data_IF_593824370568
#
_entry.id   IF_593824370568
#
_cell.length_a   1.000
_cell.length_b   1.000
_cell.length_c   1.000
_cell.angle_alpha   90.00
_cell.angle_beta   90.00
_cell.angle_gamma   90.00
#
_symmetry.space_group_name_H-M   'P 1'
#
loop_
_entity.id
_entity.type
_entity.pdbx_description
1 polymer ?
#
# COMPACT_ATOMS: atom_id res chain seq x y z
N UNK A 1 -13.80 39.91 35.24
CA UNK A 1 -13.53 39.27 33.48
C UNK A 1 -14.71 39.20 33.02
N UNK A 2 -15.25 40.36 32.86
CA UNK A 2 -16.80 40.67 32.03
C UNK A 2 -16.01 41.18 30.30
N UNK A 3 -17.04 40.58 29.64
CA UNK A 3 -17.36 40.87 28.14
C UNK A 3 -17.29 39.53 27.29
N UNK A 4 -18.22 38.82 26.82
CA UNK A 4 -18.78 38.18 25.98
C UNK A 4 -20.43 38.25 25.41
N UNK A 5 -20.28 39.72 24.55
CA UNK A 5 -21.81 40.29 24.49
C UNK A 5 -21.20 41.09 23.36
N UNK A 6 -21.16 40.65 22.25
CA UNK A 6 -21.51 41.75 20.44
C UNK A 6 -20.40 41.16 19.69
N UNK A 7 -20.98 40.39 18.55
CA UNK A 7 -21.02 40.96 17.54
C UNK A 7 -22.09 39.68 16.93
N UNK A 8 -23.11 39.97 17.23
CA UNK A 8 -24.56 39.92 15.73
C UNK A 8 -24.98 40.79 15.49
N UNK A 9 -24.33 41.77 14.83
CA UNK A 9 -25.40 42.10 13.72
C UNK A 9 -24.85 42.80 12.65
N UNK A 10 -25.25 42.19 11.27
CA UNK A 10 -25.27 42.74 10.13
C UNK A 10 -25.40 41.99 8.80
N UNK A 11 -26.95 41.14 8.83
CA UNK A 11 -26.86 41.20 7.34
C UNK A 11 -28.48 41.22 7.53
N UNK A 12 -28.91 42.14 7.59
CA UNK A 12 -30.30 42.33 7.86
C UNK A 12 -31.05 43.66 6.91
N UNK A 13 -30.05 43.97 5.55
CA UNK A 13 -30.95 45.44 4.63
C UNK A 13 -29.84 45.35 3.51
N UNK A 14 -30.73 44.71 2.82
CA UNK A 14 -30.68 44.99 1.31
C UNK A 14 -31.52 44.09 0.26
N UNK A 15 -32.78 44.37 0.61
CA UNK A 15 -33.82 43.72 -0.49
C UNK A 15 -34.85 45.40 -0.40
N UNK A 16 -34.83 45.51 -1.42
CA UNK A 16 -35.94 46.46 -2.67
C UNK A 16 -35.68 47.49 -3.35
N UNK A 17 -36.37 47.35 -4.57
CA UNK A 17 -36.22 48.28 -5.80
C UNK A 17 -35.44 47.90 -6.83
N UNK A 18 -35.56 47.09 -8.07
CA UNK A 18 -36.55 46.95 -8.61
C UNK A 18 -36.89 46.37 -10.20
N UNK A 19 -37.66 45.88 -10.61
CA UNK A 19 -37.68 45.02 -11.98
C UNK A 19 -37.56 46.22 -12.95
N UNK A 20 -37.17 45.25 -14.80
CA UNK A 20 -37.89 43.70 -15.17
C UNK A 20 -37.08 43.40 -16.21
N UNK A 21 -37.61 42.29 -16.06
CA UNK A 21 -37.89 41.35 -17.28
C UNK A 21 -35.87 40.82 -18.29
N UNK A 22 -35.42 39.81 -18.42
CA UNK A 22 -35.41 38.54 -19.39
C UNK A 22 -35.56 37.25 -19.31
N UNK A 23 -36.03 36.18 -19.65
CA UNK A 23 -36.49 34.93 -19.12
C UNK A 23 -34.93 34.21 -19.77
N UNK A 24 -34.55 32.96 -19.24
CA UNK A 24 -34.89 31.58 -19.23
C UNK A 24 -34.13 30.64 -18.69
N UNK A 25 -34.72 29.33 -18.39
CA UNK A 25 -34.11 28.38 -17.51
C UNK A 25 -32.83 27.87 -17.94
N UNK A 26 -32.23 27.26 -16.97
CA UNK A 26 -31.65 26.00 -16.88
C UNK A 26 -30.96 26.10 -15.86
N UNK A 27 -31.51 25.48 -14.75
CA UNK A 27 -31.22 24.66 -13.49
C UNK A 27 -30.20 23.25 -14.16
N UNK A 28 -29.06 22.99 -14.33
CA UNK A 28 -28.35 21.67 -14.51
C UNK A 28 -28.00 21.70 -13.03
N UNK A 29 -29.11 20.87 -12.04
CA UNK A 29 -29.10 19.84 -11.45
C UNK A 29 -27.79 18.91 -11.72
N UNK A 30 -26.58 19.03 -11.74
CA UNK A 30 -25.55 17.90 -11.48
C UNK A 30 -25.57 17.16 -9.91
N UNK A 31 -26.52 16.55 -9.96
CA UNK A 31 -26.30 15.11 -9.07
C UNK A 31 -26.32 13.83 -9.86
N UNK A 32 -24.73 13.55 -10.24
CA UNK A 32 -24.50 12.51 -10.82
C UNK A 32 -24.23 11.32 -9.30
N UNK A 33 -24.85 10.23 -10.28
CA UNK A 33 -24.51 8.70 -9.05
C UNK A 33 -23.23 8.65 -8.84
N UNK A 34 -22.65 8.14 -7.53
CA UNK A 34 -21.71 7.94 -7.32
C UNK A 34 -20.44 7.39 -7.95
N UNK A 35 -21.65 5.87 -9.18
CA UNK A 35 -20.74 5.33 -10.45
C UNK A 35 -20.27 6.45 -11.46
N UNK A 36 -20.84 7.71 -11.25
CA UNK A 36 -20.92 8.64 -12.90
C UNK A 36 -19.46 9.14 -12.46
N UNK A 37 -19.49 9.80 -11.33
CA UNK A 37 -17.98 10.66 -10.74
C UNK A 37 -16.95 9.91 -10.73
N UNK A 38 -16.62 8.69 -10.81
CA UNK A 38 -15.52 7.71 -10.56
C UNK A 38 -15.09 7.66 -12.18
N UNK A 39 -15.83 7.80 -13.27
CA UNK A 39 -15.56 7.61 -14.33
C UNK A 39 -15.32 8.37 -15.41
N UNK A 40 -15.86 9.72 -14.68
CA UNK A 40 -15.59 11.19 -15.59
C UNK A 40 -14.12 11.43 -14.94
N UNK A 41 -13.77 11.00 -13.87
CA UNK A 41 -12.55 11.70 -13.00
C UNK A 41 -10.89 10.76 -13.48
N UNK A 42 -10.91 9.57 -14.17
CA UNK A 42 -10.23 9.34 -14.13
C UNK A 42 -9.41 8.49 -16.14
N UNK A 43 -10.06 8.98 -16.72
CA UNK A 43 -10.23 8.50 -18.36
C UNK A 43 -8.32 9.45 -18.57
N UNK A 44 -7.34 8.34 -18.77
CA UNK A 44 -6.28 8.79 -19.01
C UNK A 44 -6.21 8.87 -20.50
N UNK A 45 -5.60 9.90 -21.59
CA UNK A 45 -5.02 10.14 -22.81
C UNK A 45 -4.03 8.96 -23.07
N UNK A 46 -3.80 7.88 -23.22
CA UNK A 46 -2.70 6.61 -23.40
C UNK A 46 -1.89 7.38 -24.65
N UNK A 47 -0.59 7.98 -24.44
CA UNK A 47 -0.16 8.54 -25.72
C UNK A 47 1.35 7.19 -25.50
N UNK A 48 1.54 7.24 -27.08
CA UNK A 48 2.41 5.80 -27.43
C UNK A 48 4.14 6.12 -27.41
N UNK A 49 4.26 5.06 -26.44
CA UNK A 49 5.90 5.21 -26.44
C UNK A 49 6.14 3.61 -27.32
N UNK A 50 7.12 3.83 -27.95
CA UNK A 50 7.52 3.03 -29.57
C UNK A 50 7.93 1.37 -28.90
N UNK A 51 7.90 1.13 -29.93
CA UNK A 51 8.53 -0.33 -30.85
C UNK A 51 10.21 -0.06 -30.80
N UNK A 52 10.73 -0.74 -30.62
CA UNK A 52 12.41 -1.56 -31.26
C UNK A 52 12.81 -2.28 -29.81
N UNK A 53 12.50 -3.56 -30.43
CA UNK A 53 13.32 -4.87 -30.37
C UNK A 53 13.48 -6.23 -31.42
N UNK A 54 14.52 -5.82 -32.07
CA UNK A 54 14.54 -7.57 -32.78
C UNK A 54 16.05 -7.94 -32.86
N UNK A 55 16.37 -8.95 -32.24
CA UNK A 55 17.02 -9.66 -32.25
C UNK A 55 17.02 -10.99 -31.25
N UNK A 56 16.26 -11.85 -31.69
CA UNK A 56 16.67 -13.16 -30.80
C UNK A 56 17.66 -14.34 -31.07
N UNK A 57 18.46 -14.89 -30.60
CA UNK A 57 18.67 -16.35 -30.47
C UNK A 57 19.84 -16.60 -29.69
N UNK A 58 19.68 -17.79 -29.11
CA UNK A 58 20.81 -18.77 -28.45
C UNK A 58 21.81 -18.50 -27.54
N UNK A 59 21.92 -19.31 -26.41
CA UNK A 59 21.79 -20.95 -25.95
C UNK A 59 21.95 -21.15 -25.08
N UNK A 60 21.48 -21.74 -24.40
CA UNK A 60 21.28 -22.46 -22.84
C UNK A 60 22.74 -23.22 -22.43
N UNK A 61 23.99 -23.05 -21.90
CA UNK A 61 25.05 -23.77 -21.40
C UNK A 61 24.73 -24.46 -19.74
N UNK A 62 24.42 -25.21 -19.57
CA UNK A 62 24.91 -25.98 -18.05
C UNK A 62 25.96 -26.01 -17.32
N UNK A 63 26.63 -25.43 -16.70
CA UNK A 63 27.85 -25.04 -15.79
C UNK A 63 27.64 -26.30 -14.80
N UNK A 64 28.28 -27.56 -15.26
CA UNK A 64 28.44 -28.30 -14.64
C UNK A 64 29.60 -28.37 -13.46
N UNK A 65 29.21 -27.69 -11.93
CA UNK A 65 30.27 -27.76 -11.06
C UNK A 65 31.19 -28.68 -10.34
N UNK A 66 32.17 -29.06 -10.77
CA UNK A 66 33.07 -29.82 -10.10
C UNK A 66 33.42 -29.15 -8.48
N UNK A 67 33.26 -30.55 -8.00
CA UNK A 67 33.08 -30.46 -6.27
C UNK A 67 34.20 -30.77 -5.91
N UNK A 68 34.98 -29.74 -5.03
CA UNK A 68 36.37 -30.24 -4.11
C UNK A 68 35.72 -30.08 -2.79
N UNK A 69 36.21 -31.56 -1.83
CA UNK A 69 35.21 -31.69 -0.27
C UNK A 69 36.38 -30.66 0.12
N UNK A 70 35.11 -30.24 1.26
CA UNK A 70 35.58 -29.04 2.43
C UNK A 70 34.82 -27.38 2.55
N UNK A 71 34.32 -27.16 2.43
CA UNK A 71 33.37 -26.40 3.68
C UNK A 71 31.54 -26.74 4.00
N UNK A 72 31.66 -26.94 4.90
CA UNK A 72 30.33 -27.66 5.28
C UNK A 72 29.40 -25.59 5.30
N UNK A 73 29.19 -25.87 4.40
CA UNK A 73 28.22 -24.85 4.01
C UNK A 73 26.81 -24.74 4.67
N UNK A 74 27.03 -23.84 6.08
CA UNK A 74 25.63 -23.34 6.93
C UNK A 74 24.95 -23.26 5.78
N UNK A 75 23.57 -23.82 6.11
CA UNK A 75 22.24 -24.09 5.43
C UNK A 75 21.92 -22.33 6.14
N UNK A 76 21.89 -21.78 5.09
CA UNK A 76 20.63 -20.65 5.37
C UNK A 76 19.17 -21.17 5.88
N UNK A 77 18.64 -20.73 7.30
CA UNK A 77 17.79 -21.42 7.78
C UNK A 77 16.77 -20.08 7.58
N UNK A 78 16.25 -20.10 6.61
CA UNK A 78 14.75 -18.94 6.01
C UNK A 78 14.13 -18.61 7.02
N UNK A 79 13.12 -19.89 7.21
CA UNK A 79 12.17 -19.95 7.92
C UNK A 79 12.60 -19.46 9.11
N UNK A 80 13.52 -20.18 10.20
CA UNK A 80 14.13 -19.80 11.42
C UNK A 80 14.11 -17.89 11.40
N UNK A 81 14.99 -17.33 10.36
CA UNK A 81 15.18 -16.08 10.36
C UNK A 81 13.97 -14.87 10.12
N UNK A 82 12.96 -16.02 9.04
CA UNK A 82 11.75 -15.00 9.25
C UNK A 82 10.76 -14.72 10.27
N UNK A 83 11.00 -15.97 11.21
CA UNK A 83 9.91 -15.96 12.35
C UNK A 83 10.70 -15.05 13.45
N UNK A 84 12.07 -14.83 13.62
CA UNK A 84 12.59 -14.03 14.20
C UNK A 84 12.47 -12.61 13.76
N UNK A 85 12.25 -12.29 12.36
CA UNK A 85 12.12 -10.86 12.25
C UNK A 85 11.10 -10.63 12.60
N UNK A 86 9.92 -11.45 11.99
CA UNK A 86 8.66 -11.18 12.49
C UNK A 86 8.20 -11.06 13.51
N UNK A 87 8.91 -11.47 14.90
CA UNK A 87 8.77 -11.31 16.46
C UNK A 87 9.53 -10.22 16.67
N UNK A 88 10.31 -9.45 16.11
CA UNK A 88 10.80 -8.02 15.99
C UNK A 88 10.07 -7.14 15.81
N UNK A 89 9.96 -6.96 14.15
CA UNK A 89 8.47 -5.88 13.81
C UNK A 89 7.54 -5.91 14.84
N UNK A 90 6.69 -7.19 15.06
CA UNK A 90 5.70 -7.19 16.31
C UNK A 90 6.07 -6.64 17.41
N UNK A 91 6.88 -6.91 18.09
CA UNK A 91 7.22 -6.07 19.20
C UNK A 91 7.46 -4.47 19.06
N UNK A 92 7.96 -4.04 17.98
CA UNK A 92 8.61 -2.87 17.06
C UNK A 92 6.98 -1.94 17.01
N UNK A 93 6.09 -2.86 16.48
CA UNK A 93 4.84 -2.04 15.90
C UNK A 93 4.04 -1.61 17.18
N UNK A 94 4.00 -2.83 18.13
CA UNK A 94 3.27 -3.00 19.45
C UNK A 94 3.59 -1.77 20.47
N UNK A 95 4.84 -1.39 20.63
CA UNK A 95 5.53 -0.56 21.10
C UNK A 95 5.64 1.30 20.10
N UNK A 96 5.81 0.91 19.22
CA UNK A 96 4.96 2.15 18.57
C UNK A 96 3.81 2.80 18.44
N UNK A 97 3.11 2.37 18.40
CA UNK A 97 1.55 2.49 18.56
C UNK A 97 0.88 1.57 19.91
N UNK A 98 1.20 3.10 21.49
CA UNK A 98 0.99 2.48 22.37
C UNK A 98 -0.40 2.98 22.44
N UNK A 99 -1.42 2.69 23.41
CA UNK A 99 -2.49 2.70 24.30
C UNK A 99 -2.88 4.20 24.42
N UNK A 100 -3.10 5.29 24.20
CA UNK A 100 -3.41 6.92 24.62
C UNK A 100 -4.60 7.43 24.47
N UNK A 101 -5.11 7.94 24.98
CA UNK A 101 -6.56 9.15 24.37
C UNK A 101 -6.36 9.74 23.43
N UNK A 102 -7.58 9.38 22.68
CA UNK A 102 -8.68 8.87 23.18
C UNK A 102 -8.78 7.07 23.22
N UNK A 103 -8.76 6.29 23.78
CA UNK A 103 -8.38 5.14 24.17
C UNK A 103 -8.87 4.16 23.25
N UNK A 104 -10.29 4.36 23.06
CA UNK A 104 -10.78 3.97 22.14
C UNK A 104 -10.63 3.19 20.86
N UNK A 105 -10.01 4.74 20.28
CA UNK A 105 -9.35 4.86 18.72
C UNK A 105 -7.91 4.31 18.78
N UNK A 106 -6.87 4.40 19.65
CA UNK A 106 -5.83 3.85 19.77
C UNK A 106 -5.49 2.34 19.64
N UNK A 107 -7.25 1.53 20.19
CA UNK A 107 -7.74 0.03 20.27
C UNK A 107 -8.18 0.02 18.92
N UNK A 108 -8.64 0.70 17.92
CA UNK A 108 -8.89 0.55 16.66
C UNK A 108 -7.82 0.42 15.83
N UNK A 109 -7.04 1.54 15.50
CA UNK A 109 -5.46 1.68 14.88
C UNK A 109 -4.46 0.42 15.12
N UNK A 110 -4.36 -0.26 16.54
CA UNK A 110 -4.04 -1.44 16.47
C UNK A 110 -4.28 -2.75 16.04
N UNK A 111 -5.85 -3.02 16.34
CA UNK A 111 -6.70 -4.34 16.00
C UNK A 111 -6.06 -4.52 14.62
N UNK A 112 -6.26 -4.33 13.42
CA UNK A 112 -5.39 -4.61 12.27
C UNK A 112 -4.37 -4.92 12.52
N UNK A 113 -3.38 -3.68 12.44
CA UNK A 113 -1.83 -3.39 12.75
C UNK A 113 -1.42 -4.97 13.87
N UNK A 114 -1.81 -4.97 14.68
CA UNK A 114 -1.19 -6.16 15.29
C UNK A 114 -1.53 -7.63 15.11
N UNK A 115 -2.59 -7.40 14.42
CA UNK A 115 -3.01 -8.84 13.92
C UNK A 115 -2.17 -9.65 12.90
N UNK A 116 -2.05 -11.13 13.30
CA UNK A 116 -0.72 -11.98 12.34
C UNK A 116 -0.64 -11.79 10.99
N UNK A 117 -0.07 -11.74 10.35
CA UNK A 117 0.73 -11.38 9.22
C UNK A 117 1.98 -11.72 8.99
N UNK A 118 2.60 -12.29 7.78
CA UNK A 118 3.05 -12.89 7.32
C UNK A 118 4.71 -11.35 7.44
N UNK A 119 4.23 -9.86 7.65
CA UNK A 119 5.31 -9.16 7.68
C UNK A 119 6.10 -9.33 6.25
N UNK A 120 5.95 -9.14 5.46
CA UNK A 120 7.07 -9.61 4.06
C UNK A 120 7.62 -8.12 3.52
N UNK A 121 6.34 -7.11 3.48
CA UNK A 121 7.26 -5.87 3.62
C UNK A 121 8.34 -5.26 4.86
N UNK A 122 7.95 -5.42 5.82
CA UNK A 122 8.68 -5.21 6.99
C UNK A 122 10.25 -6.00 7.13
N UNK A 123 9.94 -7.28 7.16
CA UNK A 123 11.17 -8.23 6.67
C UNK A 123 11.91 -7.76 5.84
N UNK A 124 11.37 -7.55 4.29
CA UNK A 124 12.24 -6.67 3.10
C UNK A 124 12.66 -5.97 3.39
N UNK A 125 12.40 -4.68 4.28
CA UNK A 125 13.07 -3.35 4.41
C UNK A 125 14.17 -3.73 5.21
N UNK A 126 13.73 -4.34 6.25
CA UNK A 126 15.29 -4.66 7.37
C UNK A 126 16.18 -5.55 6.81
N UNK A 127 16.10 -6.51 5.96
CA UNK A 127 16.96 -7.29 5.08
C UNK A 127 17.80 -6.84 3.79
N UNK A 128 17.44 -5.36 3.07
CA UNK A 128 17.54 -4.69 2.38
C UNK A 128 18.66 -3.96 2.82
N UNK A 129 18.41 -3.02 4.29
CA UNK A 129 19.08 -2.54 4.84
C UNK A 129 20.73 -3.13 5.34
N UNK A 130 20.49 -4.02 6.11
CA UNK A 130 21.34 -5.46 6.35
C UNK A 130 22.28 -5.88 5.04
N UNK A 131 21.74 -6.37 3.95
CA UNK A 131 22.45 -6.36 3.07
C UNK A 131 23.40 -5.15 2.32
N UNK A 132 23.50 -4.04 2.42
CA UNK A 132 23.92 -3.26 2.16
C UNK A 132 25.32 -2.50 3.41
N UNK A 133 25.06 -3.47 4.43
CA UNK A 133 25.90 -3.01 5.71
C UNK A 133 25.20 -2.21 7.08
N UNK A 134 24.41 -1.34 6.70
CA UNK A 134 23.88 -1.08 7.52
C UNK A 134 22.68 -2.18 8.78
N UNK A 135 22.17 -1.52 9.91
CA UNK A 135 21.94 -2.18 10.88
C UNK A 135 20.23 -2.38 10.99
N UNK A 136 19.37 -3.56 11.21
CA UNK A 136 18.13 -3.43 11.75
C UNK A 136 17.66 -2.83 12.39
N UNK A 137 18.52 -2.10 13.58
CA UNK A 137 17.69 -0.99 14.46
C UNK A 137 17.09 0.18 13.69
N UNK A 138 18.44 0.25 12.46
CA UNK A 138 18.31 1.71 11.62
C UNK A 138 16.76 2.02 10.79
N UNK A 139 16.81 0.15 10.17
CA UNK A 139 15.79 0.09 9.33
C UNK A 139 14.39 -0.14 9.81
N UNK A 140 13.87 -0.44 11.44
CA UNK A 140 13.17 -0.70 12.04
C UNK A 140 12.06 0.46 12.22
N UNK A 141 12.20 1.85 12.13
CA UNK A 141 11.23 2.58 12.46
C UNK A 141 10.37 2.46 11.21
N UNK A 142 11.27 2.30 9.82
CA UNK A 142 10.42 2.34 8.34
C UNK A 142 10.08 1.20 8.37
N UNK A 143 10.49 -0.04 8.57
CA UNK A 143 9.49 -0.84 8.55
C UNK A 143 8.43 -0.82 9.42
N UNK A 144 8.28 -0.98 10.51
CA UNK A 144 6.63 -0.30 11.36
C UNK A 144 6.37 0.53 10.55
N UNK A 145 6.48 1.37 9.70
CA UNK A 145 5.84 2.84 8.83
C UNK A 145 4.85 2.51 8.05
N UNK A 146 5.84 1.19 7.32
CA UNK A 146 5.37 0.35 6.37
C UNK A 146 4.12 -0.05 6.42
N UNK A 147 4.35 -1.11 7.41
CA UNK A 147 3.48 -2.02 7.74
C UNK A 147 2.12 -1.45 8.71
N UNK A 148 2.46 -0.43 9.25
CA UNK A 148 0.95 0.70 9.22
C UNK A 148 0.66 1.21 8.01
N UNK A 149 1.24 1.53 6.83
CA UNK A 149 0.50 1.87 6.07
C UNK A 149 0.03 0.64 5.31
N UNK A 150 0.66 -0.41 4.97
CA UNK A 150 0.04 -1.71 4.76
C UNK A 150 -1.14 -2.25 5.12
N UNK A 151 -1.51 -1.87 6.73
CA UNK A 151 -2.35 -1.93 7.28
C UNK A 151 -3.27 -1.63 6.82
N UNK A 152 -3.73 0.04 6.80
CA UNK A 152 -4.42 0.67 6.04
C UNK A 152 -5.02 0.28 4.86
N UNK A 153 -3.85 0.19 3.66
CA UNK A 153 -4.37 -0.61 2.66
C UNK A 153 -5.59 -1.67 2.63
N UNK A 154 -5.11 -2.77 3.44
CA UNK A 154 -6.11 -3.24 3.10
C UNK A 154 -7.70 -3.18 4.62
N UNK A 155 -6.98 -2.13 5.13
CA UNK A 155 -8.35 -1.85 6.01
C UNK A 155 -9.48 -0.94 5.44
N UNK A 156 -8.84 -0.32 3.94
CA UNK A 156 -9.58 0.43 3.43
C UNK A 156 -10.19 -0.28 2.03
N UNK A 157 -9.17 -1.54 1.68
CA UNK A 157 -9.64 -2.46 1.05
C UNK A 157 -11.01 -3.26 1.13
N UNK A 158 -11.13 -3.18 2.66
CA UNK A 158 -12.21 -3.91 2.93
C UNK A 158 -13.40 -3.32 3.20
N UNK A 159 -13.71 -1.96 2.97
CA UNK A 159 -14.76 -1.10 2.85
C UNK A 159 -15.70 -1.67 2.13
N UNK A 160 -17.16 -1.08 2.42
CA UNK A 160 -18.05 -1.67 1.97
C UNK A 160 -18.08 -0.81 0.39
N UNK A 161 -17.46 0.12 0.09
CA UNK A 161 -17.51 0.98 -1.22
C UNK A 161 -16.03 0.73 -1.97
N UNK A 162 -15.62 -0.51 -1.63
CA UNK A 162 -14.28 -1.00 -1.95
C UNK A 162 -14.60 -2.42 -2.46
N UNK A 163 -13.92 -3.17 -1.99
CA UNK A 163 -13.68 -4.56 -1.90
C UNK A 163 -15.38 -5.42 -0.85
N UNK A 164 -15.44 -4.76 0.16
CA UNK A 164 -16.83 -5.15 0.69
C UNK A 164 -16.19 -6.65 1.21
N UNK A 165 -15.28 -6.77 1.97
CA UNK A 165 -14.96 -8.54 2.83
C UNK A 165 -15.14 -8.01 4.44
N UNK A 166 -16.00 -9.05 4.73
CA UNK A 166 -16.17 -9.24 6.21
C UNK A 166 -15.27 -9.74 7.45
N UNK A 167 -14.54 -10.25 6.48
CA UNK A 167 -12.88 -11.23 7.19
C UNK A 167 -11.77 -10.95 6.62
N UNK A 168 -10.84 -10.76 7.31
CA UNK A 168 -9.24 -10.56 7.26
C UNK A 168 -8.58 -11.00 8.06
N UNK A 169 -7.42 -11.62 7.73
CA UNK A 169 -6.56 -12.62 8.83
C UNK A 169 -6.96 -13.26 10.03
N UNK A 170 -7.96 -13.80 9.38
CA UNK A 170 -8.51 -15.11 10.28
C UNK A 170 -9.67 -14.36 11.57
N UNK A 171 -10.05 -12.69 11.29
CA UNK A 171 -10.77 -12.04 12.30
C UNK A 171 -11.59 -11.42 11.29
N UNK A 172 -12.94 -10.81 11.66
CA UNK A 172 -13.78 -9.74 11.28
C UNK A 172 -13.09 -8.44 10.80
N UNK A 173 -13.12 -7.67 9.49
CA UNK A 173 -12.59 -6.45 8.92
C UNK A 173 -12.76 -5.34 9.56
N UNK A 174 -12.35 -4.23 9.85
CA UNK A 174 -11.91 -3.60 10.84
C UNK A 174 -13.30 -2.39 10.87
N UNK A 175 -14.01 -2.55 9.55
CA UNK A 175 -15.28 -1.82 9.56
C UNK A 175 -16.47 -2.75 10.39
N UNK A 176 -16.52 -4.04 10.69
CA UNK A 176 -17.07 -4.74 10.77
C UNK A 176 -17.25 -4.49 12.21
N UNK A 177 -15.78 -4.02 12.94
CA UNK A 177 -15.85 -3.79 14.33
C UNK A 177 -16.23 -2.55 14.68
N UNK A 178 -15.51 -1.87 14.01
CA UNK A 178 -15.52 -0.43 14.29
C UNK A 178 -16.02 0.84 13.79
N UNK A 179 -16.73 0.43 12.57
CA UNK A 179 -17.55 0.85 11.59
C UNK A 179 -16.58 1.53 10.47
N UNK A 180 -17.35 2.03 9.42
CA UNK A 180 -16.83 2.86 8.76
C UNK A 180 -16.06 4.10 8.68
N UNK A 181 -16.58 4.89 9.56
CA UNK A 181 -15.96 6.57 9.41
C UNK A 181 -14.72 5.91 10.47
N UNK A 182 -14.72 5.28 11.68
CA UNK A 182 -13.93 4.75 12.47
C UNK A 182 -12.73 4.12 11.36
N UNK A 183 -12.92 3.48 10.78
CA UNK A 183 -12.16 2.63 10.05
C UNK A 183 -11.22 4.02 8.98
N UNK A 184 -12.64 4.63 8.13
CA UNK A 184 -11.32 5.41 7.36
C UNK A 184 -10.31 6.61 8.11
N UNK A 185 -10.92 7.17 9.71
CA UNK A 185 -10.36 7.90 10.12
C UNK A 185 -8.72 7.17 11.00
N UNK A 186 -8.86 5.96 10.95
CA UNK A 186 -7.72 4.73 11.49
C UNK A 186 -6.70 4.93 10.14
N UNK A 187 -7.15 4.26 9.14
CA UNK A 187 -6.70 4.36 8.18
C UNK A 187 -5.71 5.89 7.78
N UNK A 188 -6.57 7.17 7.80
CA UNK A 188 -5.46 8.19 7.95
C UNK A 188 -4.40 8.50 8.92
N UNK A 189 -4.60 8.74 9.65
CA UNK A 189 -3.84 8.24 11.09
C UNK A 189 -2.80 7.07 11.07
N UNK A 190 -2.92 5.92 10.60
CA UNK A 190 -1.35 5.08 10.70
C UNK A 190 -0.95 5.84 9.43
N UNK A 191 -1.06 6.51 8.43
CA UNK A 191 -0.52 6.67 7.04
C UNK A 191 0.36 8.15 7.99
N UNK A 192 -0.28 9.01 8.57
CA UNK A 192 0.47 10.07 9.52
C UNK A 192 1.46 9.30 10.24
N UNK A 193 0.89 8.58 11.08
CA UNK A 193 2.11 8.18 12.07
C UNK A 193 3.15 7.25 11.36
N UNK A 194 2.82 6.64 10.81
CA UNK A 194 4.05 5.84 9.45
C UNK A 194 5.49 7.29 9.35
N UNK A 195 5.04 8.08 8.58
CA UNK A 195 6.03 9.20 8.06
C UNK A 195 6.30 9.69 9.42
N UNK A 196 5.67 10.10 10.41
CA UNK A 196 6.24 10.49 11.86
C UNK A 196 7.09 9.39 12.17
N UNK A 197 6.70 8.23 12.83
CA UNK A 197 7.58 7.39 13.01
C UNK A 197 8.92 7.22 12.45
N UNK A 198 8.64 7.15 11.12
CA UNK A 198 9.69 6.90 10.63
C UNK A 198 10.82 8.02 10.65
N UNK A 199 10.37 8.96 10.25
CA UNK A 199 11.64 10.20 10.51
C UNK A 199 12.01 10.55 11.77
N UNK A 200 10.66 10.52 13.39
CA UNK A 200 11.84 10.87 14.65
C UNK A 200 11.84 9.87 15.15
N UNK A 201 12.17 8.65 15.26
CA UNK A 201 12.58 7.12 15.62
C UNK A 201 14.18 7.10 15.10
N UNK A 202 14.13 6.91 13.78
CA UNK A 202 15.19 6.64 13.44
C UNK A 202 16.16 7.53 13.56
N UNK A 203 17.20 6.70 13.84
CA UNK A 203 18.63 7.27 14.27
C UNK A 203 19.71 7.06 13.25
N UNK A 204 20.95 7.78 13.19
CA UNK A 204 22.18 7.05 12.88
C UNK A 204 22.53 7.70 11.21
N UNK A 205 21.24 8.01 10.34
CA UNK A 205 21.05 8.23 9.16
C UNK A 205 21.10 9.78 8.71
N UNK A 206 21.61 10.08 7.71
CA UNK A 206 22.03 11.92 7.38
C UNK A 206 20.21 12.31 6.98
N UNK A 207 20.17 13.62 7.54
CA UNK A 207 18.52 14.33 7.11
C UNK A 207 18.46 13.50 5.84
N UNK A 208 19.43 14.34 4.92
CA UNK A 208 19.05 14.01 3.44
C UNK A 208 18.59 12.75 2.88
N UNK A 209 19.02 11.58 3.29
CA UNK A 209 18.76 10.75 2.77
C UNK A 209 17.16 10.40 3.61
N UNK A 210 16.92 10.53 4.85
CA UNK A 210 15.80 10.37 5.55
C UNK A 210 14.72 11.10 4.23
N UNK A 211 15.16 12.52 4.00
CA UNK A 211 14.28 13.17 3.08
C UNK A 211 13.84 12.41 2.40
N UNK A 212 14.93 11.73 0.92
CA UNK A 212 14.94 10.80 0.14
C UNK A 212 14.09 9.77 0.27
N UNK A 213 14.26 8.87 1.00
CA UNK A 213 13.60 7.78 1.75
C UNK A 213 12.12 8.29 1.86
N UNK A 214 11.38 8.80 2.63
CA UNK A 214 9.96 9.60 2.83
C UNK A 214 9.49 9.93 1.39
N UNK A 215 10.68 10.87 0.71
CA UNK A 215 9.97 10.85 -0.62
C UNK A 215 9.93 9.65 -1.86
N UNK A 216 10.02 9.16 -1.81
CA UNK A 216 10.22 7.33 -2.62
C UNK A 216 9.10 6.55 -2.10
N UNK A 217 8.99 6.71 -0.75
CA UNK A 217 7.97 5.66 -0.46
C UNK A 217 6.60 6.69 -0.14
N UNK A 218 6.53 7.92 -0.44
CA UNK A 218 5.31 8.82 -0.82
C UNK A 218 4.73 8.60 -2.34
N UNK A 219 5.85 8.40 -2.90
CA UNK A 219 5.98 8.56 -4.23
C UNK A 219 5.02 7.10 -4.80
N UNK A 220 5.87 6.07 -4.32
CA UNK A 220 5.00 4.49 -4.61
C UNK A 220 4.35 4.16 -3.97
N UNK A 221 3.66 5.00 -2.98
CA UNK A 221 2.19 4.27 -2.14
C UNK A 221 1.06 5.57 -2.95
N UNK A 222 1.80 6.35 -3.93
CA UNK A 222 1.01 7.65 -3.95
C UNK A 222 0.27 7.45 -5.08
N UNK A 223 -0.18 8.71 -5.62
CA UNK A 223 -1.05 8.79 -7.20
C UNK A 223 -1.00 7.83 -8.07
N UNK A 224 0.84 7.59 -8.32
CA UNK A 224 1.43 7.07 -9.56
C UNK A 224 2.02 5.56 -8.92
N UNK A 225 1.44 5.17 -7.97
CA UNK A 225 2.07 4.09 -7.13
C UNK A 225 0.64 3.15 -7.14
N UNK A 226 0.83 2.37 -5.64
CA UNK A 226 -0.16 2.08 -5.34
C UNK A 226 -1.38 2.16 -5.46
N UNK A 227 -1.63 3.40 -4.97
CA UNK A 227 -2.67 4.08 -5.38
C UNK A 227 -3.73 3.65 -6.62
N UNK A 228 -2.79 4.29 -7.47
CA UNK A 228 -2.92 3.83 -9.12
C UNK A 228 -3.61 2.72 -9.58
N UNK A 229 -3.00 2.03 -8.95
CA UNK A 229 -2.99 0.06 -8.90
C UNK A 229 -4.32 -0.09 -8.20
N UNK A 230 -4.61 0.17 -7.39
CA UNK A 230 -6.08 0.11 -6.62
C UNK A 230 -7.14 0.92 -7.19
N UNK A 231 -6.78 2.22 -7.66
CA UNK A 231 -7.97 2.53 -8.64
C UNK A 231 -8.25 1.64 -10.05
N UNK A 232 -7.20 1.68 -10.64
CA UNK A 232 -7.29 0.94 -12.12
C UNK A 232 -8.02 -0.51 -11.81
N UNK A 233 -7.43 -0.98 -10.78
CA UNK A 233 -8.16 -2.43 -10.08
C UNK A 233 -9.92 -2.53 -9.88
N UNK A 234 -10.32 -1.24 -9.43
CA UNK A 234 -11.48 -0.84 -9.07
C UNK A 234 -12.35 -0.95 -10.42
N UNK A 235 -12.17 0.15 -11.53
CA UNK A 235 -12.17 0.47 -12.56
C UNK A 235 -12.41 -0.81 -13.72
N UNK A 236 -11.52 -1.49 -13.59
CA UNK A 236 -11.38 -2.91 -14.44
C UNK A 236 -12.21 -4.13 -13.94
N UNK A 237 -12.63 -4.07 -12.30
CA UNK A 237 -13.79 -4.67 -11.52
C UNK A 237 -15.08 -4.91 -12.72
N UNK A 238 -15.47 -6.08 -13.28
CA UNK A 238 -16.94 -5.96 -14.28
C UNK A 238 -16.63 -5.93 -15.19
N UNK A 239 -15.63 -5.29 -16.31
CA UNK A 239 -15.12 -5.18 -17.21
C UNK A 239 -14.77 -6.39 -18.04
N UNK A 240 -15.27 -7.04 -19.16
CA UNK A 240 -14.97 -8.13 -19.89
C UNK A 240 -14.20 -7.48 -20.95
N UNK A 241 -12.79 -7.61 -21.34
CA UNK A 241 -11.76 -7.61 -22.44
C UNK A 241 -10.76 -6.75 -22.37
N UNK A 242 -10.22 -6.68 -20.34
CA UNK A 242 -9.16 -6.32 -20.57
C UNK A 242 -7.90 -6.94 -20.70
N UNK A 243 -7.15 -6.12 -21.38
CA UNK A 243 -5.75 -6.93 -22.04
C UNK A 243 -4.73 -7.42 -20.44
N UNK A 244 -3.89 -8.48 -21.29
CA UNK A 244 -2.46 -8.59 -20.08
C UNK A 244 -1.71 -7.38 -20.04
N UNK A 245 -1.32 -6.53 -20.82
CA UNK A 245 -0.72 -5.33 -20.10
C UNK A 245 -1.50 -4.41 -19.10
N UNK A 246 -2.82 -4.32 -19.25
CA UNK A 246 -3.32 -3.58 -18.17
C UNK A 246 -3.27 -4.66 -16.82
N UNK A 247 -3.76 -5.92 -17.00
CA UNK A 247 -3.44 -6.52 -15.90
C UNK A 247 -2.07 -6.34 -15.09
N UNK A 248 -1.14 -6.41 -15.99
CA UNK A 248 0.59 -6.44 -15.73
C UNK A 248 0.53 -4.93 -14.63
N UNK A 249 -0.03 -3.64 -15.84
CA UNK A 249 -0.04 -2.55 -14.76
C UNK A 249 -0.67 -2.52 -13.12
N UNK A 250 -2.10 -2.95 -12.99
CA UNK A 250 -2.34 -3.06 -11.97
C UNK A 250 -1.30 -3.57 -10.78
N UNK A 251 -0.75 -4.99 -11.61
CA UNK A 251 0.13 -5.90 -10.70
C UNK A 251 1.19 -5.00 -9.97
N UNK A 252 1.78 -4.52 -11.11
CA UNK A 252 3.06 -3.79 -10.74
C UNK A 252 2.51 -2.41 -9.57
N UNK A 253 1.21 -1.94 -10.10
CA UNK A 253 1.40 -0.43 -8.98
C UNK A 253 0.81 -1.23 -7.68
N UNK A 254 -0.25 -1.78 -7.85
CA UNK A 254 -1.32 -2.19 -6.51
C UNK A 254 -0.16 -2.98 -5.58
N UNK A 255 0.70 -3.70 -6.02
CA UNK A 255 1.41 -4.64 -5.55
C UNK A 255 3.20 -4.48 -5.40
N UNK A 256 3.63 -4.80 -6.48
CA UNK A 256 4.87 -4.57 -6.78
C UNK A 256 5.64 -3.06 -6.40
N UNK A 257 5.46 -1.79 -6.29
CA UNK A 257 5.65 -0.69 -6.02
C UNK A 257 6.03 -0.24 -4.36
N UNK A 258 4.94 -1.12 -3.38
CA UNK A 258 5.15 -1.29 -2.25
C UNK A 258 6.18 -2.02 -1.27
N UNK A 259 6.31 -3.42 -2.42
CA UNK A 259 7.33 -3.92 -2.45
C UNK A 259 9.24 -3.38 -3.13
N UNK A 260 8.86 -2.94 -4.46
CA UNK A 260 9.79 -1.82 -4.43
C UNK A 260 10.66 -0.88 -3.28
N UNK A 261 9.31 0.11 -2.17
CA UNK A 261 9.21 1.14 -1.70
C UNK A 261 10.36 0.30 0.25
N UNK A 262 9.24 -0.79 0.07
CA UNK A 262 10.09 -1.23 0.92
C UNK A 262 12.18 -1.94 1.03
N UNK A 263 11.83 -2.46 -0.09
CA UNK A 263 13.57 -2.58 -0.59
C UNK A 263 14.17 -1.53 -0.73
N UNK A 264 13.79 -0.40 -1.50
CA UNK A 264 14.79 0.76 -1.71
C UNK A 264 14.73 1.77 -0.26
N UNK A 265 13.94 1.83 0.44
CA UNK A 265 13.97 2.72 1.63
C UNK A 265 15.01 2.43 3.01
N UNK A 266 14.62 0.33 2.91
CA UNK A 266 15.52 -0.13 3.69
C UNK A 266 17.27 0.23 3.21
N UNK A 267 17.25 -0.32 1.84
CA UNK A 267 18.40 -0.08 1.20
C UNK A 267 19.31 1.56 1.55
N UNK A 268 18.74 2.64 1.21
CA UNK A 268 18.73 3.95 1.56
C UNK A 268 19.30 4.24 2.80
N UNK A 269 18.50 3.43 3.90
CA UNK A 269 18.91 3.96 4.85
C UNK A 269 20.09 3.01 5.77
N UNK A 270 20.03 1.72 4.99
CA UNK A 270 21.70 1.18 4.74
C UNK A 270 22.71 1.46 4.53
N UNK A 271 22.63 2.81 3.92
CA UNK A 271 24.07 3.25 2.90
C UNK A 271 24.23 3.09 1.72
N UNK A 272 23.03 2.46 1.21
CA UNK A 272 23.48 1.93 -0.43
C UNK A 272 23.98 2.91 -1.65
N UNK A 273 24.86 2.07 -2.48
CA UNK A 273 25.10 3.06 -3.42
C UNK A 273 23.41 3.47 -4.65
N UNK A 274 24.04 4.51 -5.24
CA UNK A 274 22.18 3.95 -6.36
C UNK A 274 22.75 2.98 -7.45
N UNK A 275 23.59 2.41 -7.55
CA UNK A 275 23.80 1.12 -8.11
C UNK A 275 23.19 -0.05 -7.64
N UNK A 276 23.10 0.14 -6.51
CA UNK A 276 22.81 -1.15 -5.38
C UNK A 276 21.34 -0.83 -5.37
N UNK A 277 20.72 0.39 -4.92
CA UNK A 277 19.21 0.92 -4.91
C UNK A 277 18.69 0.68 -6.49
N UNK A 278 19.52 0.80 -7.48
CA UNK A 278 18.64 0.59 -9.05
C UNK A 278 18.85 -1.17 -9.07
N UNK A 279 19.27 -1.61 -8.77
CA UNK A 279 19.41 -3.43 -8.29
C UNK A 279 18.24 -3.98 -7.53
N UNK A 280 18.12 -3.38 -6.15
CA UNK A 280 17.41 -3.60 -5.59
C UNK A 280 15.75 -3.40 -5.97
N UNK A 281 15.46 -2.20 -7.22
CA UNK A 281 14.03 -1.60 -6.98
C UNK A 281 13.72 -2.92 -8.28
N UNK A 282 14.82 -3.55 -9.10
CA UNK A 282 14.00 -4.33 -10.60
C UNK A 282 14.15 -5.75 -9.23
N UNK A 283 15.31 -6.04 -8.36
CA UNK A 283 14.63 -6.81 -7.82
C UNK A 283 13.32 -7.31 -7.12
N UNK A 284 12.79 -6.17 -6.54
CA UNK A 284 11.78 -5.83 -5.58
C UNK A 284 10.19 -6.28 -6.78
N UNK A 285 10.27 -5.06 -8.12
CA UNK A 285 9.26 -5.43 -8.82
C UNK A 285 9.21 -6.63 -9.45
N UNK A 286 9.96 -7.79 -9.87
CA UNK A 286 10.02 -8.81 -9.94
C UNK A 286 9.00 -9.54 -8.89
N UNK A 287 9.65 -9.40 -7.43
CA UNK A 287 9.15 -9.88 -6.31
C UNK A 287 7.76 -9.77 -5.66
N UNK A 288 7.06 -8.36 -6.37
CA UNK A 288 6.36 -8.14 -5.96
C UNK A 288 5.38 -9.11 -7.06
N UNK A 289 5.68 -8.74 -8.34
CA UNK A 289 4.83 -9.10 -9.34
C UNK A 289 4.67 -10.77 -9.29
N UNK A 290 5.38 -11.40 -8.41
CA UNK A 290 5.53 -13.08 -8.21
C UNK A 290 4.65 -13.06 -7.15
N UNK A 291 4.79 -11.70 -6.15
CA UNK A 291 3.52 -12.32 -4.99
C UNK A 291 1.89 -11.99 -5.29
N UNK A 292 1.97 -10.93 -6.17
CA UNK A 292 0.69 -10.89 -6.83
C UNK A 292 0.14 -12.60 -7.43
N UNK A 293 0.71 -12.76 -8.52
CA UNK A 293 0.56 -14.11 -9.20
C UNK A 293 0.59 -15.26 -8.20
N UNK A 294 1.01 -15.59 -7.16
CA UNK A 294 1.09 -16.40 -5.81
C UNK A 294 -0.45 -16.37 -5.18
N UNK A 295 -0.82 -14.62 -4.68
CA UNK A 295 -1.76 -14.63 -4.46
C UNK A 295 -3.21 -14.75 -4.97
N UNK A 296 -3.20 -14.41 -6.40
CA UNK A 296 -4.02 -15.12 -7.20
C UNK A 296 -4.43 -16.46 -7.50
N UNK A 297 -3.36 -17.16 -7.28
CA UNK A 297 -3.35 -18.70 -6.83
C UNK A 297 -4.15 -18.87 -6.26
N UNK A 298 -3.70 -18.63 -4.79
CA UNK A 298 -4.43 -19.21 -3.59
C UNK A 298 -5.48 -18.64 -3.90
N UNK A 299 -6.26 -17.69 -3.99
CA UNK A 299 -7.48 -17.15 -4.08
C UNK A 299 -8.84 -18.08 -4.39
N UNK A 300 -8.05 -18.90 -5.52
CA UNK A 300 -8.83 -19.55 -6.27
C UNK A 300 -8.98 -21.49 -6.01
N UNK A 301 -7.80 -21.52 -5.48
CA UNK A 301 -6.93 -23.05 -4.67
C UNK A 301 -7.20 -23.03 -3.53
N UNK A 302 -7.46 -22.40 -2.45
CA UNK A 302 -7.52 -22.46 -1.10
C UNK A 302 -9.04 -21.98 -0.50
N UNK A 303 -9.24 -22.77 0.71
CA UNK A 303 -10.39 -22.62 1.39
C UNK A 303 -10.52 -21.02 2.21
N UNK A 304 -11.77 -20.51 2.70
CA UNK A 304 -11.19 -19.44 3.57
C UNK A 304 -10.57 -19.46 4.66
N UNK A 305 -11.24 -20.39 5.60
CA UNK A 305 -10.15 -20.78 6.81
C UNK A 305 -8.38 -20.84 6.14
N UNK A 306 -8.13 -21.34 5.10
CA UNK A 306 -7.00 -21.49 4.82
C UNK A 306 -6.12 -20.18 4.54
N UNK A 307 -6.83 -19.16 3.96
CA UNK A 307 -6.25 -17.93 3.75
C UNK A 307 -6.44 -17.28 4.73
N UNK A 308 -7.57 -17.15 5.67
CA UNK A 308 -7.89 -16.07 6.67
C UNK A 308 -8.63 -15.08 6.09
N UNK A 309 -9.12 -15.02 4.67
CA UNK A 309 -9.62 -13.90 3.90
C UNK A 309 -10.76 -14.81 2.74
N UNK A 310 -11.69 -13.87 2.62
CA UNK A 310 -12.85 -14.48 1.79
C UNK A 310 -12.43 -14.94 0.85
N UNK A 311 -12.77 -16.30 0.54
CA UNK A 311 -11.87 -17.29 -0.51
C UNK A 311 -12.73 -17.37 -2.02
N UNK A 312 -12.20 -17.08 -3.01
CA UNK A 312 -13.06 -17.05 -4.36
C UNK A 312 -13.57 -15.57 -4.47
N UNK A 313 -13.12 -14.70 -4.57
CA UNK A 313 -13.52 -13.33 -4.19
C UNK A 313 -13.61 -12.65 -5.65
N UNK A 314 -12.21 -13.05 -6.27
CA UNK A 314 -12.02 -12.38 -7.36
C UNK A 314 -12.56 -13.19 -8.53
N UNK A 315 -13.17 -14.35 -8.33
CA UNK A 315 -14.65 -14.82 -9.27
C UNK A 315 -15.89 -14.17 -9.29
N UNK A 316 -16.02 -14.13 -7.85
CA UNK A 316 -17.39 -13.12 -7.32
C UNK A 316 -17.53 -11.67 -7.47
N UNK A 317 -16.26 -10.89 -7.97
CA UNK A 317 -16.26 -9.42 -8.31
C UNK A 317 -15.41 -9.37 -9.41
N UNK A 318 -15.74 -10.59 -10.72
CA UNK A 318 -15.47 -10.56 -11.86
C UNK A 318 -13.49 -9.52 -12.32
N UNK A 319 -13.82 -10.07 -11.05
CA UNK A 319 -12.11 -8.98 -11.47
C UNK A 319 -11.00 -10.16 -11.80
N UNK A 320 -10.27 -9.26 -12.59
CA UNK A 320 -9.07 -10.17 -13.40
C UNK A 320 -7.85 -9.96 -12.63
N UNK A 321 -7.52 -11.62 -12.78
CA UNK A 321 -6.26 -12.33 -12.31
C UNK A 321 -5.48 -12.86 -13.36
N UNK A 322 -4.19 -13.07 -13.07
CA UNK A 322 -3.52 -14.22 -13.96
C UNK A 322 -3.80 -15.10 -14.49
N UNK A 323 -4.62 -15.98 -13.93
CA UNK A 323 -5.17 -17.36 -13.91
C UNK A 323 -6.61 -17.02 -15.59
N UNK A 324 -7.21 -15.67 -15.67
CA UNK A 324 -8.30 -15.15 -16.39
C UNK A 324 -8.25 -14.23 -17.16
#
# INVERSE_FOLDING_TARGET
>A
MSLLKGVTHNLSKLSTRGTPNRSRSAGTNLILSSEETAEALFLPKARAFCNNTDHSKNEAEVIKHDSKPGKTRTVFDFKSYMLHKIKSVNQALDAAVPIKEPIKFHEAMRYSLLSEGKRVCPVLCIAACELVGGQESTAMPAACGMEMIHAMCMMHDDLPCMDNDDLRRGKLSHHKVFGENVTVLTGYSLVALAFEHMTMATKGVHPKTMVRAVGELARLIGPEGAAAGQVLDLLCGGKSGTGLEELKYIHLHKTADFAEAAAIVGAMLGGASEEEINRLRKFSQCLGLLFQVVDDILDVTKSSEQLGKTAGRDLLANKLTYQR
#
